data_IF_527808625141
#
_entry.id   IF_527808625141
#
_cell.length_a   1.000
_cell.length_b   1.000
_cell.length_c   1.000
_cell.angle_alpha   90.00
_cell.angle_beta   90.00
_cell.angle_gamma   90.00
#
_symmetry.space_group_name_H-M   'P 1'
#
loop_
_entity.id
_entity.type
_entity.pdbx_description
1 polymer ?
#
# COMPACT_ATOMS: atom_id res chain seq x y z
N UNK A 1 5.70 1.71 -20.92
CA UNK A 1 5.61 0.55 -21.62
C UNK A 1 6.21 0.46 -22.48
N UNK A 2 6.05 -1.39 -22.57
CA UNK A 2 6.40 -1.69 -23.87
C UNK A 2 5.32 -2.67 -24.31
N UNK A 3 4.86 -2.31 -25.51
CA UNK A 3 3.56 -3.35 -25.46
C UNK A 3 4.15 -4.79 -25.93
N UNK A 4 3.53 -5.81 -25.25
CA UNK A 4 3.84 -7.08 -25.32
C UNK A 4 3.77 -7.62 -26.83
N UNK A 5 2.60 -7.19 -27.81
CA UNK A 5 2.42 -7.42 -28.89
C UNK A 5 2.84 -7.12 -30.17
N UNK A 6 3.68 -5.62 -30.15
CA UNK A 6 4.21 -4.48 -31.37
C UNK A 6 5.73 -4.78 -31.28
N UNK A 7 5.96 -4.60 -29.35
CA UNK A 7 7.05 -3.80 -28.90
C UNK A 7 7.28 -2.52 -29.18
N UNK A 8 6.23 -1.81 -29.54
CA UNK A 8 6.28 -0.13 -29.26
C UNK A 8 5.90 -0.08 -28.37
N UNK A 9 6.90 1.44 -27.88
CA UNK A 9 7.15 2.15 -26.63
C UNK A 9 5.61 2.95 -26.89
N UNK A 10 4.56 3.09 -25.10
CA UNK A 10 3.41 3.50 -25.40
C UNK A 10 3.49 4.09 -23.62
N UNK A 11 2.58 4.74 -23.39
CA UNK A 11 2.48 5.74 -22.36
C UNK A 11 1.20 6.06 -22.07
N UNK A 12 0.42 4.53 -21.31
CA UNK A 12 -1.14 4.64 -20.38
C UNK A 12 -0.63 5.22 -19.34
N UNK A 13 0.59 5.21 -18.56
CA UNK A 13 0.29 5.14 -16.85
C UNK A 13 0.41 7.04 -17.07
N UNK A 14 -0.11 7.68 -16.24
CA UNK A 14 -0.69 8.73 -15.64
C UNK A 14 -0.40 8.96 -14.32
N UNK A 15 0.33 10.23 -14.24
CA UNK A 15 0.07 10.70 -12.48
C UNK A 15 -0.74 12.22 -12.79
N UNK A 16 -1.59 11.94 -12.06
CA UNK A 16 -2.17 13.78 -12.03
C UNK A 16 -2.56 14.30 -10.53
N UNK A 17 -2.12 15.42 -10.49
CA UNK A 17 -2.02 16.07 -9.12
C UNK A 17 -2.67 17.43 -9.18
N UNK A 18 -3.40 17.55 -8.58
CA UNK A 18 -3.56 19.69 -8.21
C UNK A 18 -2.70 20.06 -8.46
N UNK A 19 -2.93 21.78 -8.75
CA UNK A 19 -2.06 22.52 -8.71
C UNK A 19 -0.83 22.97 -8.01
N UNK A 20 -1.07 22.92 -6.70
CA UNK A 20 -0.13 23.14 -5.64
C UNK A 20 0.43 22.33 -5.45
N UNK A 21 0.01 20.68 -5.64
CA UNK A 21 0.97 19.83 -6.01
C UNK A 21 2.34 19.53 -6.86
N UNK A 22 1.78 19.76 -8.37
CA UNK A 22 2.46 19.95 -9.29
C UNK A 22 3.66 21.10 -8.92
N UNK A 23 3.19 22.43 -8.28
CA UNK A 23 4.21 23.51 -7.54
C UNK A 23 5.63 22.87 -6.98
N UNK A 24 5.35 22.16 -6.44
CA UNK A 24 6.51 21.67 -5.94
C UNK A 24 7.40 19.78 -6.71
N UNK A 25 6.70 19.91 -7.64
CA UNK A 25 7.13 18.70 -8.49
C UNK A 25 8.97 19.20 -9.28
N UNK A 26 9.71 18.73 -8.98
CA UNK A 26 11.00 19.33 -9.31
C UNK A 26 11.64 18.02 -10.48
N UNK A 27 11.19 17.01 -10.53
CA UNK A 27 11.22 16.27 -11.71
C UNK A 27 10.46 14.76 -11.70
N UNK A 28 9.84 14.64 -12.93
CA UNK A 28 8.86 13.80 -13.41
C UNK A 28 9.68 12.90 -14.57
N UNK A 29 10.08 11.52 -14.72
CA UNK A 29 10.88 10.64 -15.45
C UNK A 29 9.77 9.70 -15.60
N UNK A 30 9.94 8.49 -16.69
CA UNK A 30 10.16 7.32 -16.78
C UNK A 30 11.68 6.66 -15.88
N UNK A 31 12.01 5.61 -15.76
CA UNK A 31 13.10 4.55 -15.69
C UNK A 31 13.36 3.60 -16.27
N UNK A 32 13.35 2.96 -17.59
CA UNK A 32 13.41 2.00 -18.11
C UNK A 32 14.09 1.05 -17.46
N UNK A 33 15.28 2.00 -16.72
CA UNK A 33 16.75 1.02 -16.13
C UNK A 33 15.93 0.05 -14.70
N UNK A 34 15.07 0.94 -14.14
CA UNK A 34 14.58 0.34 -13.22
C UNK A 34 13.46 -0.72 -13.58
N UNK A 35 13.10 -1.02 -14.91
CA UNK A 35 11.96 -1.94 -14.76
C UNK A 35 12.11 -3.46 -14.25
N UNK A 36 11.16 -3.57 -13.13
CA UNK A 36 10.90 -5.02 -12.43
C UNK A 36 11.06 -6.36 -13.23
N UNK A 37 11.64 -7.01 -12.64
CA UNK A 37 11.30 -8.53 -13.65
C UNK A 37 9.69 -8.71 -13.58
N UNK A 38 9.14 -8.86 -14.95
CA UNK A 38 7.74 -9.83 -15.21
C UNK A 38 6.92 -9.03 -15.34
N UNK A 39 7.55 -7.38 -15.44
CA UNK A 39 6.44 -6.60 -15.81
C UNK A 39 6.87 -5.47 -17.26
N UNK A 40 6.14 -5.72 -18.10
CA UNK A 40 6.36 -4.81 -19.64
C UNK A 40 6.09 -3.44 -19.52
N UNK A 41 5.63 -2.73 -18.35
CA UNK A 41 5.91 -1.09 -17.35
C UNK A 41 7.21 -0.89 -17.05
N UNK A 42 7.23 0.62 -17.52
CA UNK A 42 8.57 1.36 -16.98
C UNK A 42 8.02 2.30 -15.94
N UNK A 43 8.62 1.98 -14.65
CA UNK A 43 8.43 2.91 -13.41
C UNK A 43 8.21 4.56 -14.06
N UNK A 44 7.95 4.91 -13.21
CA UNK A 44 7.62 6.76 -13.08
C UNK A 44 8.18 7.32 -12.08
N UNK A 45 9.36 8.02 -12.10
CA UNK A 45 9.63 8.21 -10.98
C UNK A 45 9.49 10.19 -10.99
N UNK A 46 8.81 10.34 -9.47
CA UNK A 46 8.46 11.81 -9.16
C UNK A 46 9.73 12.62 -8.05
N UNK A 47 9.86 13.33 -8.21
CA UNK A 47 10.69 14.29 -7.75
C UNK A 47 10.26 15.21 -6.78
N UNK A 48 9.77 15.32 -5.85
CA UNK A 48 9.18 16.67 -5.21
C UNK A 48 9.76 17.47 -4.11
N UNK A 49 10.13 18.56 -3.86
CA UNK A 49 10.82 19.24 -2.72
C UNK A 49 9.17 19.78 -2.19
N UNK A 50 9.61 18.95 -1.08
CA UNK A 50 8.63 19.13 0.53
C UNK A 50 9.23 18.16 1.48
N UNK A 51 8.76 18.21 2.50
CA UNK A 51 8.71 18.10 3.81
C UNK A 51 7.96 16.85 3.78
N UNK A 52 8.52 15.57 4.92
CA UNK A 52 7.51 14.60 4.67
C UNK A 52 6.54 14.73 6.28
N UNK A 53 5.59 14.58 6.13
CA UNK A 53 4.77 14.76 7.24
C UNK A 53 4.31 13.74 8.28
N UNK A 54 3.91 13.45 9.00
CA UNK A 54 3.37 12.07 9.27
C UNK A 54 1.58 12.09 9.31
N UNK A 55 1.78 10.75 8.75
CA UNK A 55 0.91 10.16 8.01
C UNK A 55 0.02 9.01 8.64
N UNK A 56 -0.82 9.22 8.49
CA UNK A 56 -1.95 7.53 8.98
C UNK A 56 -1.34 6.57 8.48
N UNK A 57 -1.38 5.51 9.17
CA UNK A 57 -0.50 4.17 8.62
C UNK A 57 -1.58 2.90 8.88
N UNK A 58 -2.54 3.19 8.07
CA UNK A 58 -3.65 1.87 7.21
C UNK A 58 -3.32 0.58 7.46
N UNK A 59 -2.18 0.20 6.82
CA UNK A 59 -1.53 -1.40 7.13
C UNK A 59 -0.99 -1.61 8.66
N UNK A 60 -1.29 -0.82 9.53
CA UNK A 60 -1.20 -1.23 11.02
C UNK A 60 -2.00 -0.95 11.95
N UNK A 61 -3.35 -0.91 11.63
CA UNK A 61 -4.07 -0.72 11.95
C UNK A 61 -5.30 -2.31 12.65
N UNK A 62 -5.56 -1.96 14.09
CA UNK A 62 -6.19 -2.89 14.20
C UNK A 62 -7.98 -2.60 13.70
N UNK A 63 -7.98 -3.51 12.57
CA UNK A 63 -9.26 -3.62 12.02
C UNK A 63 -10.94 -4.30 12.69
N UNK A 64 -10.33 -4.77 13.99
CA UNK A 64 -11.75 -5.21 14.84
C UNK A 64 -11.80 -3.95 15.61
N UNK A 65 -11.03 -3.31 16.30
CA UNK A 65 -11.32 -2.08 17.13
C UNK A 65 -11.78 -0.72 16.32
N UNK A 66 -11.00 -1.04 14.58
CA UNK A 66 -11.97 0.13 13.78
C UNK A 66 -13.18 -0.08 13.68
N UNK A 67 -13.60 -1.24 13.40
CA UNK A 67 -15.35 -1.61 12.87
C UNK A 67 -16.07 -1.63 14.26
N UNK A 68 -15.40 -1.71 15.33
CA UNK A 68 -16.51 -1.94 16.55
C UNK A 68 -16.47 -0.07 16.67
N UNK A 69 -15.50 0.53 16.71
CA UNK A 69 -15.34 2.07 16.92
C UNK A 69 -16.03 2.45 15.51
N UNK A 70 -16.30 2.83 14.74
CA UNK A 70 -16.89 2.79 13.60
C UNK A 70 -18.34 2.31 13.53
N UNK A 71 -19.05 1.28 14.39
CA UNK A 71 -19.97 0.65 13.92
C UNK A 71 -21.09 1.45 15.17
N UNK A 72 -20.12 1.49 16.69
CA UNK A 72 -20.44 2.55 17.50
C UNK A 72 -20.94 3.95 16.92
N UNK A 73 -20.24 4.49 16.41
CA UNK A 73 -20.40 5.89 16.25
C UNK A 73 -21.37 5.83 15.08
N UNK A 74 -21.88 4.98 14.09
CA UNK A 74 -23.00 4.69 12.87
C UNK A 74 -23.95 4.76 13.49
N UNK A 75 -24.02 3.75 14.29
CA UNK A 75 -25.38 3.41 15.16
C UNK A 75 -26.17 4.65 15.70
N UNK A 76 -25.59 6.11 16.10
CA UNK A 76 -26.51 6.35 16.89
C UNK A 76 -26.85 7.89 15.24
N UNK A 77 -26.34 7.22 14.36
CA UNK A 77 -26.76 7.93 12.84
C UNK A 77 -28.03 6.92 12.36
N UNK A 78 -29.41 7.94 12.25
CA UNK A 78 -30.24 6.93 11.92
C UNK A 78 -30.37 6.93 9.91
N UNK A 79 -28.93 5.80 9.56
CA UNK A 79 -28.71 6.07 7.96
C UNK A 79 -29.79 5.50 7.08
N UNK A 80 -30.63 4.65 7.85
CA UNK A 80 -31.33 3.44 7.55
C UNK A 80 -32.28 3.94 7.02
N UNK A 81 -33.02 5.19 7.34
CA UNK A 81 -33.80 5.74 6.82
C UNK A 81 -34.10 5.80 5.42
N UNK A 82 -35.24 6.29 4.72
CA UNK A 82 -35.72 6.84 3.68
C UNK A 82 -35.28 8.68 2.81
N UNK A 83 -34.04 8.36 2.02
CA UNK A 83 -33.85 9.76 1.99
C UNK A 83 -34.83 10.27 0.88
N UNK A 84 -35.01 11.84 1.32
CA UNK A 84 -36.07 12.00 0.48
C UNK A 84 -35.78 13.40 0.07
N UNK A 85 -34.73 14.21 -0.06
CA UNK A 85 -34.47 15.28 -0.39
C UNK A 85 -32.93 15.33 -0.86
N UNK A 86 -32.43 16.00 -1.62
CA UNK A 86 -30.68 16.64 -1.96
C UNK A 86 -30.23 16.93 -0.55
N UNK A 87 -31.05 17.84 0.31
CA UNK A 87 -30.58 18.24 1.20
C UNK A 87 -29.97 17.43 2.33
N UNK A 88 -30.94 16.12 2.83
CA UNK A 88 -30.75 15.45 3.42
C UNK A 88 -29.95 14.27 3.32
N UNK A 89 -30.15 13.89 1.71
CA UNK A 89 -28.91 13.69 1.40
C UNK A 89 -27.07 13.87 1.40
N UNK A 90 -26.98 14.60 1.46
CA UNK A 90 -26.10 16.08 1.48
C UNK A 90 -25.88 15.70 2.93
N UNK A 91 -26.63 16.04 4.14
CA UNK A 91 -26.55 16.06 5.67
C UNK A 91 -26.00 14.90 6.22
N UNK A 92 -26.82 13.24 5.65
CA UNK A 92 -26.11 11.97 5.60
C UNK A 92 -24.96 11.56 5.54
N UNK A 93 -24.60 12.07 4.23
CA UNK A 93 -23.27 12.05 3.28
C UNK A 93 -21.93 12.85 4.70
N UNK A 94 -22.74 14.25 5.05
CA UNK A 94 -21.67 14.69 5.93
C UNK A 94 -21.18 14.02 7.20
N UNK A 95 -22.30 13.37 7.99
CA UNK A 95 -22.52 12.84 9.22
C UNK A 95 -21.89 11.59 8.89
N UNK A 96 -22.03 11.38 8.01
CA UNK A 96 -21.07 9.75 7.74
C UNK A 96 -19.42 9.68 7.44
N UNK A 97 -19.27 10.86 6.55
CA UNK A 97 -17.62 11.42 6.46
C UNK A 97 -17.10 11.92 8.17
N UNK A 98 -18.07 12.34 8.51
CA UNK A 98 -17.68 13.07 9.82
C UNK A 98 -17.30 11.93 10.57
N UNK A 99 -18.06 10.50 11.03
CA UNK A 99 -18.52 9.22 11.23
C UNK A 99 -16.63 8.99 11.11
N UNK A 100 -16.57 8.70 9.68
CA UNK A 100 -15.60 7.95 9.26
C UNK A 100 -13.84 8.53 9.73
N UNK A 101 -13.95 9.57 9.83
CA UNK A 101 -13.18 10.91 9.89
C UNK A 101 -12.46 10.79 11.43
N UNK A 102 -13.94 10.93 12.16
CA UNK A 102 -13.13 10.70 13.78
C UNK A 102 -13.25 9.49 13.99
N UNK A 103 -13.49 8.47 13.78
CA UNK A 103 -13.13 6.81 13.62
C UNK A 103 -11.05 6.90 13.46
N UNK A 104 -10.76 7.17 12.02
CA UNK A 104 -9.48 7.35 11.51
C UNK A 104 -8.46 8.33 12.23
N UNK A 105 -9.01 9.27 13.03
CA UNK A 105 -8.40 9.97 13.85
C UNK A 105 -8.10 9.34 15.28
N UNK A 106 -9.22 8.88 15.54
CA UNK A 106 -9.20 8.39 16.94
C UNK A 106 -8.68 6.57 17.15
N UNK A 107 -8.42 5.84 16.01
CA UNK A 107 -7.65 4.51 15.56
C UNK A 107 -6.75 4.34 15.19
N UNK A 108 -6.45 5.16 14.09
CA UNK A 108 -5.45 5.11 12.94
C UNK A 108 -4.05 5.40 13.00
N UNK A 109 -3.22 4.72 13.56
CA UNK A 109 -1.66 5.17 14.05
C UNK A 109 -1.07 6.46 13.15
N UNK A 110 -0.55 7.04 13.44
CA UNK A 110 0.18 8.25 12.69
C UNK A 110 1.28 7.20 13.43
N UNK A 111 2.52 7.27 11.51
CA UNK A 111 3.71 7.34 11.63
C UNK A 111 4.53 8.18 11.04
N UNK A 112 6.06 8.66 11.23
CA UNK A 112 6.49 9.57 10.49
C UNK A 112 7.14 8.50 9.22
N UNK A 113 7.10 8.74 8.07
CA UNK A 113 7.29 8.84 6.68
C UNK A 113 9.00 8.53 6.81
N UNK A 114 9.82 7.32 6.47
CA UNK A 114 11.13 7.10 6.26
C UNK A 114 11.84 7.13 4.94
N UNK A 115 12.97 7.24 4.55
CA UNK A 115 13.33 6.94 3.65
C UNK A 115 12.99 5.30 3.51
N UNK A 116 13.31 4.17 3.97
CA UNK A 116 13.55 3.14 3.81
C UNK A 116 11.82 2.50 3.75
N UNK A 117 10.62 3.23 4.11
CA UNK A 117 9.83 2.92 4.63
C UNK A 117 9.06 2.16 3.16
N UNK A 118 8.27 1.55 2.69
CA UNK A 118 8.19 1.23 1.46
C UNK A 118 6.71 0.76 1.83
N UNK A 119 5.42 1.80 0.96
CA UNK A 119 4.51 1.48 1.10
C UNK A 119 3.53 0.23 0.80
N UNK A 120 3.88 -0.57 0.42
CA UNK A 120 3.87 -2.29 -0.28
C UNK A 120 4.11 -3.15 0.71
N UNK A 121 5.21 -2.73 2.15
CA UNK A 121 5.48 -3.46 2.93
C UNK A 121 4.53 -3.77 4.06
N UNK A 122 4.23 -4.84 4.49
CA UNK A 122 3.37 -5.16 5.67
C UNK A 122 3.94 -6.18 6.32
N UNK A 123 3.25 -6.39 7.67
CA UNK A 123 3.71 -7.28 8.54
C UNK A 123 4.05 -9.23 8.20
N UNK A 124 2.79 -8.90 7.41
CA UNK A 124 3.17 -10.44 6.58
C UNK A 124 4.47 -10.42 5.64
N UNK A 125 4.42 -9.37 4.69
CA UNK A 125 5.34 -9.65 4.01
C UNK A 125 7.25 -9.91 4.74
N UNK A 126 6.82 -9.27 5.89
CA UNK A 126 7.93 -9.45 7.39
C UNK A 126 8.37 -10.37 7.58
N UNK A 127 7.27 -11.42 8.17
CA UNK A 127 6.80 -12.74 8.56
C UNK A 127 7.72 -13.59 7.66
N UNK A 128 7.29 -13.36 6.22
CA UNK A 128 7.81 -14.03 5.07
C UNK A 128 9.01 -14.16 4.34
N UNK A 129 9.92 -12.61 4.81
CA UNK A 129 10.95 -12.35 4.46
C UNK A 129 11.66 -13.12 5.27
N UNK A 130 11.47 -12.94 6.65
CA UNK A 130 12.07 -13.54 8.05
C UNK A 130 12.29 -14.90 7.50
N UNK A 131 11.21 -16.05 7.43
CA UNK A 131 10.93 -17.17 7.27
C UNK A 131 11.97 -17.70 6.02
N UNK A 132 12.18 -16.68 4.95
CA UNK A 132 12.92 -16.97 3.72
C UNK A 132 14.33 -16.88 4.30
N UNK A 133 14.55 -15.99 4.93
CA UNK A 133 15.89 -15.72 5.42
C UNK A 133 16.44 -16.55 6.54
N UNK A 134 15.99 -17.36 7.75
CA UNK A 134 16.00 -18.27 8.08
C UNK A 134 16.07 -19.65 7.54
N UNK A 135 15.05 -20.16 6.85
CA UNK A 135 15.77 -21.31 5.69
C UNK A 135 17.10 -21.13 5.14
N UNK A 136 16.79 -20.01 4.33
CA UNK A 136 18.38 -19.67 3.64
C UNK A 136 19.50 -19.63 4.14
N UNK A 137 19.35 -19.52 5.70
CA UNK A 137 20.51 -19.76 6.70
C UNK A 137 20.86 -21.06 6.99
N UNK A 138 19.80 -21.89 6.86
CA UNK A 138 19.71 -23.62 7.17
C UNK A 138 20.26 -23.92 5.81
N UNK A 139 19.90 -23.80 4.69
CA UNK A 139 20.36 -24.06 3.16
C UNK A 139 21.76 -23.86 3.02
N UNK A 140 22.18 -22.53 3.61
CA UNK A 140 23.87 -22.27 3.01
C UNK A 140 24.83 -23.36 4.77
N UNK A 141 23.77 -24.05 5.49
CA UNK A 141 24.99 -25.03 6.45
C UNK A 141 24.76 -26.56 5.95
N UNK A 142 23.67 -26.58 5.31
CA UNK A 142 23.52 -27.77 4.00
C UNK A 142 23.91 -28.20 2.67
N UNK A 143 24.70 -26.96 2.09
CA UNK A 143 24.65 -27.03 1.24
C UNK A 143 25.03 -27.79 -0.02
N UNK A 144 25.67 -29.02 0.73
CA UNK A 144 26.43 -29.89 -0.07
C UNK A 144 25.43 -31.52 0.09
N UNK A 145 24.64 -31.33 1.26
CA UNK A 145 23.33 -32.59 1.36
C UNK A 145 21.94 -32.34 0.08
N UNK A 146 22.61 -32.76 -1.16
CA UNK A 146 21.32 -32.07 -1.90
C UNK A 146 19.81 -32.90 -2.40
N UNK A 147 19.53 -33.59 -1.36
CA UNK A 147 18.71 -34.40 -1.11
C UNK A 147 17.90 -34.06 0.36
N UNK A 148 18.47 -33.20 1.21
CA UNK A 148 17.98 -32.54 1.85
C UNK A 148 16.92 -31.91 1.94
N UNK A 149 15.83 -32.03 2.63
CA UNK A 149 14.50 -31.41 2.21
C UNK A 149 14.39 -29.89 2.71
N UNK A 150 15.35 -29.17 3.53
CA UNK A 150 15.32 -27.89 2.96
C UNK A 150 15.81 -27.21 1.62
N UNK A 151 16.06 -27.67 0.57
CA UNK A 151 16.38 -27.24 -0.46
C UNK A 151 14.91 -26.98 -0.96
N UNK A 152 13.70 -28.00 -0.62
CA UNK A 152 12.44 -27.97 -1.31
C UNK A 152 11.46 -26.89 -0.35
N UNK A 153 11.84 -26.79 1.05
CA UNK A 153 11.43 -26.05 1.80
C UNK A 153 11.98 -24.09 1.80
N UNK A 154 13.06 -24.14 0.92
CA UNK A 154 13.44 -22.98 1.19
C UNK A 154 13.04 -22.52 -0.70
N UNK A 155 12.86 -22.85 -1.63
CA UNK A 155 12.28 -23.06 -2.56
C UNK A 155 10.93 -22.70 -2.74
N UNK A 156 10.02 -23.14 -1.97
CA UNK A 156 8.85 -22.74 -1.65
C UNK A 156 8.37 -21.67 -0.83
N UNK A 157 9.31 -21.17 0.16
CA UNK A 157 9.52 -20.05 0.90
C UNK A 157 9.59 -19.25 0.29
N UNK A 158 10.45 -19.09 -0.83
CA UNK A 158 10.84 -17.96 -1.65
C UNK A 158 9.65 -17.77 -2.87
N UNK A 159 9.35 -18.64 -3.48
CA UNK A 159 8.16 -18.71 -3.84
C UNK A 159 7.04 -18.30 -3.63
N UNK A 160 6.90 -18.09 -2.18
CA UNK A 160 5.88 -17.45 -1.21
C UNK A 160 5.92 -15.85 -0.87
N UNK A 161 7.23 -16.09 -0.76
CA UNK A 161 7.80 -14.56 -0.82
C UNK A 161 7.65 -13.50 -1.78
#
# INVERSE_FOLDING_TARGET
LRAMATGNLTRPDNIFATSRVADTLKRCRTIPEEQPTHTNHFPIKLVFDTTLQTKENFKDVDWTEFNEHLSTGLSILNLNEMIRNVEEFEERRTLLEKALQATIEAIIPMTRPSKYMKCWWTKELSKLRAETRRLMRQLSARRQETNHPIHDKYRRAQNTY
#
